data_IF_358891855365
#
_entry.id   IF_358891855365
#
_cell.length_a   1.000
_cell.length_b   1.000
_cell.length_c   1.000
_cell.angle_alpha   90.00
_cell.angle_beta   90.00
_cell.angle_gamma   90.00
#
_symmetry.space_group_name_H-M   'P 1'
#
loop_
_entity.id
_entity.type
_entity.pdbx_description
1 polymer ?
#
# COMPACT_ATOMS: atom_id res chain seq x y z
N UNK A 1 9.82 15.06 -12.35
CA UNK A 1 10.94 14.26 -13.24
C UNK A 1 10.70 12.93 -13.27
N UNK A 2 10.76 12.68 -14.51
CA UNK A 2 10.46 11.43 -15.58
C UNK A 2 10.70 10.16 -14.50
N UNK A 3 11.93 10.28 -14.33
CA UNK A 3 12.74 9.09 -13.56
C UNK A 3 12.35 8.46 -12.48
N UNK A 4 11.81 9.49 -11.67
CA UNK A 4 10.79 9.78 -10.58
C UNK A 4 9.35 8.70 -10.45
N UNK A 5 8.74 9.09 -11.76
CA UNK A 5 7.65 8.42 -12.01
C UNK A 5 7.66 6.74 -12.17
N UNK A 6 8.74 6.87 -13.44
CA UNK A 6 8.83 5.65 -12.95
C UNK A 6 9.28 4.69 -12.31
N UNK A 7 10.04 5.46 -11.19
CA UNK A 7 10.63 4.27 -10.12
C UNK A 7 9.30 3.69 -9.21
N UNK A 8 8.05 4.56 -9.00
CA UNK A 8 6.89 4.60 -8.36
C UNK A 8 6.45 3.96 -9.32
N UNK A 9 6.44 3.44 -10.58
CA UNK A 9 5.72 2.68 -11.25
C UNK A 9 5.66 1.25 -11.27
N UNK A 10 7.07 0.91 -11.23
CA UNK A 10 7.95 0.05 -10.96
C UNK A 10 8.35 -0.60 -9.41
N UNK A 11 7.98 -0.04 -8.41
CA UNK A 11 7.82 -0.10 -7.11
C UNK A 11 6.62 -0.72 -7.08
N UNK A 12 4.92 -0.01 -7.54
CA UNK A 12 3.84 -0.36 -7.45
C UNK A 12 3.85 -1.81 -8.05
N UNK A 13 4.69 -1.82 -9.25
CA UNK A 13 3.82 -2.84 -9.99
C UNK A 13 4.65 -4.39 -9.34
N UNK A 14 5.61 -4.07 -8.57
CA UNK A 14 6.74 -5.28 -8.29
C UNK A 14 5.52 -5.70 -7.25
N UNK A 15 5.76 -4.81 -5.84
CA UNK A 15 4.71 -5.02 -5.20
C UNK A 15 3.19 -5.72 -5.19
N UNK A 16 2.54 -5.02 -6.29
CA UNK A 16 1.44 -5.28 -6.46
C UNK A 16 1.47 -6.36 -7.13
N UNK A 17 2.70 -7.19 -7.81
CA UNK A 17 2.27 -8.46 -8.42
C UNK A 17 2.74 -9.23 -6.87
N UNK A 18 3.68 -9.29 -6.22
CA UNK A 18 3.58 -10.23 -4.94
C UNK A 18 2.42 -10.31 -4.14
N UNK A 19 1.26 -9.30 -4.41
CA UNK A 19 0.09 -9.00 -3.34
C UNK A 19 -1.17 -10.23 -4.27
N UNK A 20 -0.96 -9.83 -5.26
CA UNK A 20 -1.66 -11.15 -6.70
C UNK A 20 -0.97 -12.20 -5.85
N UNK A 21 -0.01 -12.45 -5.48
CA UNK A 21 0.52 -13.70 -5.35
C UNK A 21 -0.12 -14.50 -4.01
N UNK A 22 -0.07 -13.91 -3.45
CA UNK A 22 0.00 -13.91 -2.05
C UNK A 22 -1.75 -14.13 -1.77
N UNK A 23 -2.87 -13.28 -2.42
CA UNK A 23 -3.90 -13.38 -2.18
C UNK A 23 -4.72 -14.73 -3.19
N UNK A 24 -3.75 -15.94 -3.51
CA UNK A 24 -4.50 -16.40 -4.24
C UNK A 24 -4.14 -17.77 -3.16
N UNK A 25 -3.80 -17.76 -1.90
CA UNK A 25 -3.38 -18.84 -1.23
C UNK A 25 -3.75 -17.77 0.07
N UNK A 26 -3.91 -16.47 0.64
CA UNK A 26 -4.14 -16.51 1.81
C UNK A 26 -5.20 -15.01 1.81
N UNK A 27 -6.20 -14.57 3.06
CA UNK A 27 -7.21 -13.83 2.68
C UNK A 27 -7.15 -12.36 2.14
N UNK A 28 -7.71 -11.92 1.45
CA UNK A 28 -7.28 -10.33 1.12
C UNK A 28 -7.03 -9.64 2.46
N UNK A 29 -7.82 -9.73 3.26
CA UNK A 29 -7.55 -8.87 4.63
C UNK A 29 -6.57 -9.01 5.01
N UNK A 30 -6.15 -10.14 5.27
CA UNK A 30 -4.12 -10.54 6.19
C UNK A 30 -3.58 -9.91 5.20
N UNK A 31 -3.47 -10.09 3.88
CA UNK A 31 -2.90 -9.53 3.23
C UNK A 31 -2.76 -7.94 2.99
N UNK A 32 -3.56 -7.18 2.61
CA UNK A 32 -3.96 -5.55 2.83
C UNK A 32 -3.20 -5.55 4.24
N UNK A 33 -3.78 -6.19 5.50
CA UNK A 33 -2.94 -5.77 6.70
C UNK A 33 -1.52 -5.76 6.76
N UNK A 34 -1.17 -6.91 6.35
CA UNK A 34 0.34 -7.19 6.34
C UNK A 34 1.09 -6.11 5.89
N UNK A 35 0.51 -5.46 4.29
CA UNK A 35 1.07 -4.43 3.52
C UNK A 35 0.82 -2.98 3.95
N UNK A 36 -0.10 -2.73 4.94
CA UNK A 36 -0.13 -1.86 6.26
C UNK A 36 0.54 -1.76 7.20
N UNK A 37 1.14 -2.43 8.12
CA UNK A 37 1.82 -2.81 8.84
C UNK A 37 3.44 -2.30 8.36
N UNK A 38 3.74 -3.01 7.65
CA UNK A 38 4.45 -2.57 6.82
C UNK A 38 5.42 -1.41 6.80
N UNK A 39 4.34 -0.61 5.73
CA UNK A 39 4.45 0.43 5.54
C UNK A 39 4.02 1.66 6.35
N UNK A 40 3.22 1.68 7.60
CA UNK A 40 3.06 2.35 8.75
C UNK A 40 4.65 1.97 9.74
N UNK A 41 4.61 0.87 9.58
CA UNK A 41 6.72 0.70 10.23
C UNK A 41 7.78 1.52 9.56
N UNK A 42 7.60 1.77 8.42
CA UNK A 42 8.67 2.20 7.89
C UNK A 42 8.45 3.80 7.99
N UNK A 43 6.91 4.54 7.84
CA UNK A 43 7.19 5.29 7.82
C UNK A 43 7.19 6.39 9.20
N UNK A 44 7.16 5.37 10.38
CA UNK A 44 7.43 5.28 11.84
C UNK A 44 9.11 4.99 12.18
N UNK A 45 9.49 4.72 10.98
CA UNK A 45 10.80 4.33 11.41
C UNK A 45 11.79 5.84 10.88
N UNK A 46 11.35 6.32 9.37
CA UNK A 46 11.73 7.48 8.81
C UNK A 46 11.29 9.00 9.33
N UNK A 47 10.11 9.35 10.09
CA UNK A 47 9.40 9.97 9.93
C UNK A 47 9.75 10.38 11.78
N UNK A 48 9.74 11.99 12.04
CA UNK A 48 9.44 12.61 13.42
C UNK A 48 7.78 12.39 13.76
N UNK A 49 7.61 11.92 15.26
CA UNK A 49 5.99 12.55 15.82
C UNK A 49 5.24 12.95 14.75
N UNK A 50 5.12 14.21 14.52
CA UNK A 50 4.08 15.11 14.38
C UNK A 50 4.11 14.82 12.94
N UNK A 51 5.54 14.41 11.90
CA UNK A 51 5.64 13.87 10.42
C UNK A 51 4.59 12.66 10.17
N UNK A 52 4.70 11.41 11.41
CA UNK A 52 4.04 10.20 11.14
C UNK A 52 2.48 10.56 11.65
N UNK A 53 2.40 11.51 12.25
CA UNK A 53 0.92 11.08 12.35
C UNK A 53 0.28 12.50 11.20
N UNK A 54 0.94 13.46 10.54
CA UNK A 54 0.40 13.80 9.76
C UNK A 54 -0.16 13.02 8.12
N UNK A 55 1.36 12.48 8.18
CA UNK A 55 1.33 11.18 7.06
C UNK A 55 0.27 10.40 6.97
N UNK A 56 -0.18 9.58 8.34
CA UNK A 56 -1.18 8.22 8.59
C UNK A 56 -2.28 9.22 8.38
N UNK A 57 -3.13 10.41 8.46
CA UNK A 57 -3.79 11.39 8.76
C UNK A 57 -4.21 11.94 6.92
N UNK A 58 -3.22 11.70 6.44
CA UNK A 58 -3.38 12.24 4.87
C UNK A 58 -3.39 10.69 4.04
N UNK A 59 -3.09 9.24 4.56
CA UNK A 59 -3.00 8.88 4.33
C UNK A 59 -4.57 7.69 4.06
N UNK A 60 -5.45 8.12 5.29
CA UNK A 60 -6.49 8.10 5.77
C UNK A 60 -8.06 9.20 4.83
N UNK A 61 -7.10 10.35 4.70
CA UNK A 61 -8.14 10.75 4.24
C UNK A 61 -8.12 10.89 2.50
N UNK A 62 -7.25 10.02 1.94
CA UNK A 62 -7.03 10.04 0.39
C UNK A 62 -7.84 9.01 0.32
N UNK A 63 -8.69 9.77 -1.25
CA UNK A 63 -9.70 8.86 -1.55
C UNK A 63 -8.94 7.76 -2.60
N UNK A 64 -9.56 6.72 -2.42
CA UNK A 64 -8.62 5.72 -3.21
C UNK A 64 -9.70 4.53 -4.37
N UNK A 65 -9.71 3.91 -5.29
CA UNK A 65 -10.43 3.75 -6.10
C UNK A 65 -10.66 1.87 -5.99
N UNK A 66 -11.30 1.83 -5.72
CA UNK A 66 -10.75 -0.21 -5.66
C UNK A 66 -10.43 -0.58 -7.18
N UNK A 67 -10.24 -1.93 -7.24
CA UNK A 67 -9.61 -2.14 -8.53
C UNK A 67 -11.08 -2.88 -8.96
N UNK A 68 -11.13 -2.72 -10.56
CA UNK A 68 -12.37 -3.24 -11.14
C UNK A 68 -12.55 -5.06 -10.84
N UNK A 69 -13.54 -5.60 -10.88
CA UNK A 69 -13.97 -6.69 -10.20
C UNK A 69 -13.80 -6.95 -8.52
N UNK A 70 -13.37 -6.00 -8.13
CA UNK A 70 -13.20 -5.77 -6.54
C UNK A 70 -14.49 -7.03 -5.83
N UNK A 71 -15.45 -7.39 -6.46
CA UNK A 71 -16.79 -7.85 -6.01
C UNK A 71 -16.45 -9.58 -6.00
N UNK A 72 -15.32 -10.01 -7.05
CA UNK A 72 -15.29 -11.06 -7.18
C UNK A 72 -13.55 -11.33 -6.28
N UNK A 73 -13.61 -10.87 -5.48
CA UNK A 73 -12.40 -11.14 -4.43
C UNK A 73 -12.93 -11.21 -3.14
N UNK A 74 -14.25 -11.75 -2.79
CA UNK A 74 -14.76 -11.87 -1.75
C UNK A 74 -15.38 -13.68 -1.55
#
# INVERSE_FOLDING_TARGET
>A
MARKNKDLERIYNDIFGDAIQYMRDYEVQAVAATYMAIAMRLYKTHLNEDEYKSMIQTVVDTEVKPYNGKRNLH
#
